data_IF_853492008230
#
_entry.id   IF_853492008230
#
_cell.length_a   1.000
_cell.length_b   1.000
_cell.length_c   1.000
_cell.angle_alpha   90.00
_cell.angle_beta   90.00
_cell.angle_gamma   90.00
#
_symmetry.space_group_name_H-M   'P 1'
#
loop_
_entity.id
_entity.type
_entity.pdbx_description
1 polymer ?
#
# COMPACT_ATOMS: atom_id res chain seq x y z
N UNK A 1 0.45 -13.80 -20.65
CA UNK A 1 0.04 -14.21 -19.06
C UNK A 1 0.00 -12.99 -18.23
N UNK A 2 -0.94 -13.18 -17.33
CA UNK A 2 -0.90 -12.42 -16.37
C UNK A 2 -0.26 -13.07 -15.04
N UNK A 3 0.70 -12.82 -14.68
CA UNK A 3 1.88 -13.04 -13.54
C UNK A 3 0.94 -12.60 -12.58
N UNK A 4 0.34 -13.66 -11.42
CA UNK A 4 -0.67 -13.74 -10.68
C UNK A 4 -0.09 -14.25 -9.29
N UNK A 5 -0.17 -13.91 -8.20
CA UNK A 5 0.38 -14.03 -6.79
C UNK A 5 -0.97 -14.58 -6.02
N UNK A 6 -0.44 -15.44 -5.19
CA UNK A 6 -1.34 -15.62 -3.86
C UNK A 6 -1.14 -16.07 -2.46
N UNK A 7 -1.49 -15.14 -1.69
CA UNK A 7 -1.27 -15.64 -0.28
C UNK A 7 -2.41 -16.16 0.40
N UNK A 8 -2.13 -16.84 1.18
CA UNK A 8 -2.77 -17.99 1.77
C UNK A 8 -2.68 -17.31 3.39
N UNK A 9 -3.69 -17.01 4.21
CA UNK A 9 -3.46 -16.72 5.89
C UNK A 9 -4.63 -16.83 6.43
N UNK A 10 -4.21 -17.25 7.78
CA UNK A 10 -5.46 -17.48 8.46
C UNK A 10 -6.42 -16.76 8.30
N UNK A 11 -7.56 -16.81 9.11
CA UNK A 11 -8.65 -15.58 9.02
C UNK A 11 -8.12 -14.61 10.28
N UNK A 12 -7.76 -15.06 11.20
CA UNK A 12 -7.17 -13.70 12.62
C UNK A 12 -5.45 -12.84 11.91
N UNK A 13 -4.73 -13.49 11.08
CA UNK A 13 -4.28 -12.76 10.74
C UNK A 13 -4.59 -11.98 9.55
N UNK A 14 -5.46 -12.45 8.29
CA UNK A 14 -6.49 -11.45 7.36
C UNK A 14 -6.81 -10.46 8.16
N UNK A 15 -7.94 -10.55 9.43
CA UNK A 15 -8.44 -9.32 9.45
C UNK A 15 -7.58 -8.60 10.56
N UNK A 16 -6.39 -9.14 11.34
CA UNK A 16 -6.28 -8.00 12.51
C UNK A 16 -5.24 -7.28 11.99
N UNK A 17 -4.22 -7.71 10.54
CA UNK A 17 -3.21 -7.64 10.32
C UNK A 17 -3.39 -7.22 8.91
N UNK A 18 -3.57 -7.78 7.27
CA UNK A 18 -3.70 -7.66 6.53
C UNK A 18 -4.75 -7.10 6.08
N UNK A 19 -5.70 -7.18 6.23
CA UNK A 19 -7.05 -5.66 5.73
C UNK A 19 -7.23 -4.99 6.43
N UNK A 20 -6.37 -4.45 7.70
CA UNK A 20 -6.33 -3.12 7.97
C UNK A 20 -5.47 -2.30 7.02
N UNK A 21 -4.10 -2.81 6.78
CA UNK A 21 -2.57 -3.09 5.91
C UNK A 21 -3.27 -2.56 4.21
N UNK A 22 -4.50 -2.91 4.05
CA UNK A 22 -5.15 -3.26 2.57
C UNK A 22 -5.47 -1.21 2.14
N UNK A 23 -6.68 -1.03 3.36
CA UNK A 23 -7.29 0.05 3.97
C UNK A 23 -6.66 1.26 4.32
N UNK A 24 -5.21 0.84 4.97
CA UNK A 24 -4.57 2.21 5.13
C UNK A 24 -3.70 2.85 3.89
N UNK A 25 -3.80 1.67 3.28
CA UNK A 25 -3.19 1.73 1.90
C UNK A 25 -4.12 2.08 0.46
N UNK A 26 -5.28 2.05 0.72
CA UNK A 26 -6.32 2.30 -0.11
C UNK A 26 -6.26 1.13 -1.34
N UNK A 27 -5.77 0.04 -1.30
CA UNK A 27 -5.83 -1.11 -1.96
C UNK A 27 -6.56 -2.45 -1.89
N UNK A 28 -7.09 -2.56 -3.04
CA UNK A 28 -7.91 -3.30 -3.26
C UNK A 28 -7.84 -4.85 -3.98
N UNK A 29 -7.64 -5.55 -3.00
CA UNK A 29 -7.28 -7.17 -3.77
C UNK A 29 -8.55 -7.61 -3.89
N UNK A 30 -8.21 -9.31 -4.53
CA UNK A 30 -9.48 -9.76 -4.84
C UNK A 30 -9.59 -11.25 -3.46
N UNK A 31 -10.14 -11.26 -2.69
CA UNK A 31 -9.85 -11.99 -1.45
C UNK A 31 -11.40 -13.36 -1.97
N UNK A 32 -11.05 -14.80 -1.14
CA UNK A 32 -11.53 -15.21 -1.45
C UNK A 32 -11.73 -16.26 0.02
N UNK A 33 -12.74 -16.56 0.67
CA UNK A 33 -12.60 -17.33 2.13
C UNK A 33 -12.76 -18.96 1.77
N UNK A 34 -11.74 -19.48 2.58
CA UNK A 34 -11.31 -21.38 1.92
C UNK A 34 -11.64 -21.90 3.73
N UNK A 35 -12.41 -22.28 3.62
CA UNK A 35 -12.43 -23.01 4.93
C UNK A 35 -12.06 -22.41 6.05
N UNK A 36 -10.75 -22.41 6.81
CA UNK A 36 -10.37 -21.62 7.72
C UNK A 36 -8.95 -21.07 7.23
N UNK A 37 -8.90 -20.54 5.96
CA UNK A 37 -8.29 -20.10 5.69
C UNK A 37 -8.56 -18.80 4.35
N UNK A 38 -8.15 -17.84 4.13
CA UNK A 38 -8.19 -16.34 3.22
C UNK A 38 -7.33 -16.65 2.24
N UNK A 39 -7.60 -16.52 0.96
CA UNK A 39 -6.86 -16.36 0.14
C UNK A 39 -6.98 -15.35 -0.87
N UNK A 40 -6.01 -14.35 -0.89
CA UNK A 40 -5.83 -13.07 -1.66
C UNK A 40 -4.45 -13.57 -2.78
N UNK A 41 -5.43 -12.91 -3.98
CA UNK A 41 -5.02 -12.67 -5.22
C UNK A 41 -4.39 -11.51 -5.17
N UNK A 42 -2.99 -11.59 -5.22
CA UNK A 42 -1.96 -10.34 -5.74
C UNK A 42 -1.67 -10.38 -7.11
N UNK A 43 -2.30 -9.15 -8.05
CA UNK A 43 -2.01 -8.78 -9.46
C UNK A 43 -0.57 -8.21 -9.25
N UNK A 44 0.36 -8.31 -10.42
CA UNK A 44 1.65 -7.42 -10.45
C UNK A 44 1.28 -5.75 -10.60
N UNK A 45 -0.70 -6.40 -11.47
CA UNK A 45 -0.41 -4.03 -11.31
C UNK A 45 -0.99 -3.20 -10.50
N UNK A 46 -1.61 -4.44 -9.19
CA UNK A 46 -1.76 -3.42 -8.13
C UNK A 46 -0.20 -3.21 -6.99
N UNK A 47 0.53 -4.23 -7.58
CA UNK A 47 2.29 -3.72 -6.50
C UNK A 47 2.50 -2.72 -7.30
N UNK A 48 2.80 -2.31 -8.42
CA UNK A 48 3.41 -1.28 -9.51
C UNK A 48 2.53 -0.01 -8.88
N UNK A 49 1.12 -0.08 -9.13
CA UNK A 49 0.25 1.01 -8.38
C UNK A 49 0.80 1.26 -6.99
N UNK A 50 0.91 0.32 -6.27
CA UNK A 50 1.56 0.69 -4.69
C UNK A 50 2.30 1.38 -4.66
N UNK A 51 3.41 1.07 -5.78
CA UNK A 51 4.51 1.18 -5.29
C UNK A 51 4.90 2.40 -6.00
N UNK A 52 4.37 3.28 -7.19
CA UNK A 52 3.87 4.29 -8.08
C UNK A 52 3.73 5.89 -6.73
N UNK A 53 2.36 4.65 -6.00
CA UNK A 53 1.64 5.91 -5.02
C UNK A 53 2.65 6.09 -4.05
N UNK A 54 3.55 5.17 -3.51
CA UNK A 54 4.51 5.15 -2.41
C UNK A 54 5.46 6.68 -3.20
N UNK A 55 6.31 6.49 -3.84
CA UNK A 55 7.28 7.15 -4.39
C UNK A 55 7.02 8.24 -4.60
N UNK A 56 5.53 8.56 -5.38
CA UNK A 56 5.09 10.02 -5.67
C UNK A 56 4.69 10.99 -3.92
N UNK A 57 4.23 9.92 -3.50
CA UNK A 57 3.51 10.23 -1.52
C UNK A 57 5.40 11.05 -1.10
N UNK A 58 6.42 9.84 -1.61
CA UNK A 58 7.63 10.15 -0.58
C UNK A 58 8.21 11.73 -1.72
N UNK A 59 8.16 11.90 -2.78
CA UNK A 59 8.55 13.18 -3.69
C UNK A 59 7.71 14.63 -3.02
N UNK A 60 6.34 14.28 -2.87
CA UNK A 60 5.60 15.38 -2.26
C UNK A 60 6.10 15.71 -1.06
N UNK A 61 6.08 14.64 -0.46
CA UNK A 61 6.55 15.27 0.85
C UNK A 61 7.83 15.59 1.24
N UNK A 62 9.08 14.95 0.60
CA UNK A 62 10.39 15.70 0.06
C UNK A 62 9.89 17.46 -0.16
N UNK A 63 9.76 17.49 -1.22
CA UNK A 63 9.31 19.04 -1.91
C UNK A 63 8.42 19.93 -0.93
N UNK A 64 7.55 19.69 -0.05
CA UNK A 64 6.88 20.14 1.11
C UNK A 64 8.00 20.62 1.75
N UNK A 65 8.78 19.16 2.52
CA UNK A 65 9.86 19.57 3.49
C UNK A 65 11.27 20.55 2.88
N UNK A 66 11.46 20.72 2.04
CA UNK A 66 12.64 21.91 1.33
C UNK A 66 11.35 22.97 1.31
N UNK A 67 10.38 23.38 0.47
CA UNK A 67 9.79 25.11 0.41
C UNK A 67 9.81 25.21 2.36
N UNK A 68 9.31 24.39 2.90
CA UNK A 68 9.14 25.17 4.43
C UNK A 68 10.35 25.52 5.16
N UNK A 69 11.70 24.65 4.79
CA UNK A 69 13.21 25.30 5.32
C UNK A 69 13.30 26.27 4.55
N UNK A 70 13.08 26.50 3.31
CA UNK A 70 13.40 28.12 2.40
C UNK A 70 12.90 29.12 3.00
N UNK A 71 11.21 29.13 3.20
CA UNK A 71 10.39 29.69 3.89
C UNK A 71 11.04 30.79 5.58
N UNK A 72 11.57 29.39 6.06
CA UNK A 72 12.59 29.79 7.34
C UNK A 72 13.87 30.82 7.10
N UNK A 73 14.24 30.39 5.91
CA UNK A 73 15.40 31.21 6.01
C UNK A 73 15.24 32.78 5.52
N UNK A 74 14.13 32.84 4.61
CA UNK A 74 13.77 34.07 4.53
C UNK A 74 12.94 34.71 5.34
N UNK A 75 12.72 34.75 6.82
CA UNK A 75 12.27 35.52 7.38
C UNK A 75 13.32 35.91 8.78
N UNK A 76 14.23 36.52 8.16
CA UNK A 76 15.64 36.99 8.95
C UNK A 76 16.55 38.38 8.02
#
# INVERSE_FOLDING_TARGET
MVNTYKIQLDEITYKEIFEPFLHKNFLKLPVEARDNMVEVTIRRTCVLEYLQKKIISEIDNYEVMQSEMINKMNIH
#
